data_IF_120308217668
#
_entry.id   IF_120308217668
#
_cell.length_a   1.000
_cell.length_b   1.000
_cell.length_c   1.000
_cell.angle_alpha   90.00
_cell.angle_beta   90.00
_cell.angle_gamma   90.00
#
_symmetry.space_group_name_H-M   'P 1'
#
loop_
_entity.id
_entity.type
_entity.pdbx_description
1 polymer ?
#
# COMPACT_ATOMS: atom_id res chain seq x y z
N UNK A 1 15.38 -11.89 -11.59
CA UNK A 1 16.12 -11.57 -10.49
C UNK A 1 16.78 -12.72 -9.62
N UNK A 2 15.46 -13.75 -9.72
CA UNK A 2 15.94 -15.14 -8.43
C UNK A 2 17.03 -15.81 -9.86
N UNK A 3 16.88 -15.71 -10.83
CA UNK A 3 17.55 -16.40 -12.03
C UNK A 3 19.00 -15.70 -12.17
N UNK A 4 19.61 -14.52 -11.67
CA UNK A 4 20.78 -13.40 -11.81
C UNK A 4 20.54 -12.96 -13.45
N UNK A 5 19.32 -12.96 -13.54
CA UNK A 5 19.41 -11.97 -14.93
C UNK A 5 18.57 -10.57 -14.93
N UNK A 6 18.58 -10.33 -13.55
CA UNK A 6 18.24 -8.70 -13.00
C UNK A 6 18.67 -8.05 -11.71
N UNK A 7 18.29 -7.24 -11.56
CA UNK A 7 18.80 -6.67 -10.05
C UNK A 7 17.52 -6.44 -9.31
N UNK A 8 17.97 -6.15 -8.28
CA UNK A 8 16.97 -5.31 -7.24
C UNK A 8 17.82 -4.14 -6.42
N UNK A 9 17.05 -3.54 -6.72
CA UNK A 9 17.65 -1.68 -5.68
C UNK A 9 16.65 -1.63 -4.53
N UNK A 10 17.09 -2.01 -3.45
CA UNK A 10 16.20 -1.76 -2.60
C UNK A 10 15.96 -0.44 -1.88
N UNK A 11 14.78 0.37 -2.12
CA UNK A 11 14.24 2.02 -1.74
C UNK A 11 13.10 1.84 -1.68
N UNK A 12 13.22 3.24 -0.64
CA UNK A 12 11.44 3.37 -0.49
C UNK A 12 10.83 3.90 -1.88
N UNK A 13 9.36 3.40 -2.12
CA UNK A 13 9.19 4.57 -2.97
C UNK A 13 8.79 5.69 -3.25
N UNK A 14 8.79 6.58 -2.00
CA UNK A 14 8.97 8.21 -2.06
C UNK A 14 10.49 8.82 -2.75
N UNK A 15 11.33 7.68 -2.33
CA UNK A 15 12.60 8.33 -2.35
C UNK A 15 12.99 7.96 -4.11
N UNK A 16 12.35 6.99 -4.57
CA UNK A 16 12.67 7.13 -6.14
C UNK A 16 12.57 8.46 -6.31
N UNK A 17 11.78 9.50 -6.46
CA UNK A 17 12.11 10.48 -7.33
C UNK A 17 13.52 11.89 -7.05
N UNK A 18 13.77 10.96 -5.89
CA UNK A 18 14.95 11.68 -5.29
C UNK A 18 16.21 11.51 -6.17
N UNK A 19 16.11 9.85 -5.93
CA UNK A 19 17.33 9.34 -6.96
C UNK A 19 16.93 9.41 -8.28
N UNK A 20 16.12 10.36 -9.11
CA UNK A 20 15.85 10.55 -10.51
C UNK A 20 16.44 12.15 -10.56
N UNK A 21 16.38 12.86 -9.57
CA UNK A 21 16.34 14.32 -9.13
C UNK A 21 17.99 14.51 -8.93
N UNK A 22 18.46 13.81 -8.28
CA UNK A 22 19.80 13.89 -8.22
C UNK A 22 21.25 13.16 -8.93
N UNK A 23 20.33 12.46 -10.11
CA UNK A 23 21.15 11.44 -10.78
C UNK A 23 21.16 10.69 -10.07
N UNK A 24 21.27 10.11 -9.49
CA UNK A 24 22.04 8.64 -8.72
C UNK A 24 21.50 7.46 -9.64
N UNK A 25 20.38 7.81 -9.92
CA UNK A 25 19.86 6.71 -11.44
C UNK A 25 19.49 7.89 -12.58
N UNK A 26 20.21 8.31 -13.29
CA UNK A 26 19.69 9.33 -14.18
C UNK A 26 19.23 8.38 -15.22
N UNK A 27 18.44 9.15 -16.12
CA UNK A 27 17.24 8.71 -16.84
C UNK A 27 17.39 9.31 -18.14
N UNK A 28 17.77 8.28 -19.23
CA UNK A 28 17.87 8.83 -20.67
C UNK A 28 16.31 8.78 -21.20
N UNK A 29 15.70 8.26 -21.46
CA UNK A 29 14.09 8.19 -21.72
C UNK A 29 13.19 7.38 -20.73
N UNK A 30 12.29 8.13 -20.50
CA UNK A 30 10.89 8.14 -20.54
C UNK A 30 9.94 7.44 -20.93
N UNK A 31 9.13 6.28 -21.29
CA UNK A 31 8.22 5.87 -21.89
C UNK A 31 6.68 5.42 -21.22
N UNK A 32 5.86 6.64 -21.54
CA UNK A 32 4.84 7.17 -20.67
C UNK A 32 3.05 6.93 -21.44
N UNK A 33 2.26 5.87 -21.25
CA UNK A 33 1.30 5.86 -21.59
C UNK A 33 0.22 7.65 -21.25
N UNK A 34 -0.81 8.32 -21.78
CA UNK A 34 -0.89 9.27 -21.41
C UNK A 34 -2.04 9.11 -22.06
N UNK A 35 -3.41 9.80 -21.72
CA UNK A 35 -4.68 10.29 -22.57
C UNK A 35 -4.19 11.59 -23.58
N UNK A 36 -5.33 11.31 -24.59
CA UNK A 36 -5.28 12.85 -25.42
C UNK A 36 -5.22 13.51 -24.94
N UNK A 37 -4.33 15.13 -25.91
CA UNK A 37 -4.06 16.04 -25.14
C UNK A 37 -5.62 16.67 -25.21
N UNK A 38 -6.10 17.75 -24.18
CA UNK A 38 -6.99 18.78 -24.27
C UNK A 38 -7.27 19.55 -25.51
N UNK A 39 -7.73 20.62 -24.94
CA UNK A 39 -8.16 21.59 -25.73
C UNK A 39 -6.90 22.97 -25.74
N UNK A 40 -6.49 22.70 -24.30
CA UNK A 40 -4.88 23.35 -23.83
C UNK A 40 -3.60 22.68 -24.11
N UNK A 41 -3.80 21.57 -24.83
CA UNK A 41 -2.57 21.48 -24.68
C UNK A 41 -2.19 20.09 -23.70
N UNK A 42 -2.93 19.98 -23.12
CA UNK A 42 -2.30 18.91 -21.62
C UNK A 42 -3.21 17.81 -21.76
N UNK A 43 -2.17 16.76 -21.88
CA UNK A 43 -2.69 15.15 -21.76
C UNK A 43 -2.19 15.09 -19.99
N UNK A 44 -2.96 13.65 -19.73
CA UNK A 44 -2.62 13.41 -18.11
C UNK A 44 -2.33 11.49 -18.78
N UNK A 45 -1.57 11.37 -17.21
CA UNK A 45 -0.61 10.36 -16.81
C UNK A 45 -1.87 9.09 -16.40
N UNK A 46 -2.97 9.21 -16.36
CA UNK A 46 -4.08 8.99 -15.96
C UNK A 46 -4.06 8.51 -14.68
N UNK A 47 -3.55 6.70 -14.56
CA UNK A 47 -4.09 5.87 -13.26
C UNK A 47 -2.37 5.85 -12.77
N UNK A 48 -1.70 6.32 -13.08
CA UNK A 48 -0.40 6.00 -13.16
C UNK A 48 0.77 7.00 -12.99
N UNK A 49 0.91 7.85 -11.50
CA UNK A 49 1.41 9.32 -11.59
C UNK A 49 2.46 8.85 -11.18
N UNK A 50 2.38 8.14 -9.36
CA UNK A 50 3.56 7.52 -8.89
C UNK A 50 4.68 7.96 -8.97
N UNK A 51 5.87 7.60 -9.57
CA UNK A 51 7.13 8.26 -10.02
C UNK A 51 7.22 8.17 -11.45
N UNK A 52 6.16 8.10 -12.55
CA UNK A 52 6.05 8.64 -13.72
C UNK A 52 6.25 9.78 -13.68
N UNK A 53 5.17 10.80 -12.99
CA UNK A 53 5.32 12.12 -12.78
C UNK A 53 7.08 12.50 -12.95
N UNK A 54 7.93 12.42 -11.67
CA UNK A 54 9.28 12.98 -12.26
C UNK A 54 10.46 12.00 -13.09
N UNK A 55 9.70 10.84 -13.51
CA UNK A 55 10.90 10.29 -14.35
C UNK A 55 10.16 11.17 -15.89
N UNK A 56 9.14 11.52 -16.55
CA UNK A 56 9.00 12.59 -16.91
C UNK A 56 9.81 13.86 -16.73
N UNK A 57 9.82 14.70 -15.46
CA UNK A 57 10.08 15.70 -15.77
C UNK A 57 12.04 15.64 -15.79
N UNK A 58 12.51 14.57 -15.30
CA UNK A 58 13.79 14.46 -15.22
C UNK A 58 14.40 13.52 -16.62
N UNK A 59 13.83 12.57 -17.05
CA UNK A 59 14.67 12.27 -18.25
C UNK A 59 14.87 13.46 -19.48
N UNK A 60 15.88 12.05 -20.02
CA UNK A 60 16.35 13.40 -21.30
C UNK A 60 15.67 13.29 -22.40
N UNK A 61 14.68 12.38 -22.49
CA UNK A 61 13.62 12.01 -23.85
C UNK A 61 12.52 11.60 -23.13
N UNK A 62 11.56 11.82 -23.40
CA UNK A 62 9.83 11.44 -23.15
C UNK A 62 9.59 10.87 -24.30
N UNK A 63 9.31 9.72 -24.52
CA UNK A 63 8.12 9.14 -25.55
C UNK A 63 6.52 8.84 -24.54
N UNK A 64 5.76 9.39 -25.45
CA UNK A 64 4.30 9.23 -25.06
C UNK A 64 3.51 8.40 -25.83
N UNK A 65 3.28 6.95 -25.47
CA UNK A 65 1.91 6.46 -26.25
C UNK A 65 0.35 7.12 -25.65
N UNK A 66 -0.33 7.84 -26.86
CA UNK A 66 -1.25 8.28 -26.73
C UNK A 66 -2.46 7.31 -26.74
N UNK A 67 -3.11 6.96 -25.83
CA UNK A 67 -4.06 6.31 -25.72
C UNK A 67 -5.66 6.87 -24.94
N UNK A 68 -6.54 7.21 -26.19
CA UNK A 68 -8.25 7.52 -25.88
C UNK A 68 -9.01 6.64 -24.39
N UNK A 69 -8.26 5.56 -24.05
CA UNK A 69 -8.49 4.71 -22.85
C UNK A 69 -8.01 5.07 -21.60
N UNK A 70 -6.81 6.28 -21.60
CA UNK A 70 -6.30 6.12 -20.44
C UNK A 70 -7.23 7.42 -19.73
N UNK A 71 -7.44 7.28 -18.68
CA UNK A 71 -8.31 8.53 -17.90
C UNK A 71 -7.96 9.99 -17.45
N UNK A 72 -8.64 10.83 -17.85
CA UNK A 72 -8.28 11.59 -17.43
C UNK A 72 -8.31 12.17 -15.78
N UNK A 73 -7.37 11.83 -15.24
CA UNK A 73 -7.32 11.57 -13.64
C UNK A 73 -6.82 13.48 -13.15
N UNK A 74 -7.55 14.00 -12.45
CA UNK A 74 -6.90 15.22 -11.57
C UNK A 74 -5.55 15.18 -10.65
N UNK A 75 -4.94 15.86 -10.87
CA UNK A 75 -3.80 16.26 -9.18
C UNK A 75 -2.23 16.48 -10.74
N UNK A 76 -1.43 16.26 -10.01
CA UNK A 76 -0.13 15.84 -10.87
C UNK A 76 0.29 14.96 -11.91
N UNK A 77 -0.77 14.63 -12.30
CA UNK A 77 -1.03 13.71 -13.70
C UNK A 77 -1.45 14.47 -14.78
N UNK A 78 -0.84 15.75 -15.14
CA UNK A 78 -1.38 16.75 -16.10
C UNK A 78 -0.07 16.86 -17.08
N UNK A 79 0.55 16.98 -18.77
CA UNK A 79 1.72 16.86 -18.80
C UNK A 79 0.98 17.73 -20.03
N UNK A 80 2.00 18.46 -20.43
CA UNK A 80 1.65 19.76 -21.23
C UNK A 80 2.09 19.02 -22.67
N UNK A 81 1.64 18.67 -23.73
CA UNK A 81 2.30 17.59 -24.48
C UNK A 81 3.40 18.40 -25.24
N UNK A 82 3.85 19.51 -25.25
CA UNK A 82 4.99 20.09 -25.98
C UNK A 82 6.22 19.12 -24.56
N UNK A 83 6.42 18.88 -23.68
CA UNK A 83 7.09 17.93 -23.08
C UNK A 83 7.37 16.66 -23.77
N UNK A 84 6.68 16.27 -24.53
CA UNK A 84 6.62 15.14 -24.99
C UNK A 84 7.39 15.27 -26.53
N UNK A 85 9.08 14.60 -26.52
CA UNK A 85 9.97 14.57 -28.04
C UNK A 85 9.06 13.80 -28.65
N UNK A 86 8.62 12.52 -28.48
CA UNK A 86 7.60 11.57 -29.58
C UNK A 86 6.08 11.37 -28.75
N UNK A 87 5.17 11.51 -29.69
CA UNK A 87 3.83 10.77 -29.01
C UNK A 87 3.34 10.22 -30.52
N UNK A 88 3.07 8.73 -29.99
CA UNK A 88 2.75 7.74 -30.62
C UNK A 88 1.10 7.54 -30.27
N UNK A 89 0.12 7.38 -31.40
CA UNK A 89 -1.03 6.70 -31.12
C UNK A 89 -1.37 5.50 -30.88
N UNK A 90 -2.08 5.05 -30.09
CA UNK A 90 -2.08 3.51 -29.66
C UNK A 90 -3.40 3.59 -29.21
N UNK A 91 -4.82 2.74 -29.89
CA UNK A 91 -5.70 2.82 -29.32
C UNK A 91 -5.90 1.12 -28.92
N UNK A 92 -6.05 1.37 -27.21
CA UNK A 92 -5.54 0.07 -26.70
C UNK A 92 -6.51 -0.44 -25.52
N UNK A 93 -6.67 -1.53 -24.95
CA UNK A 93 -7.30 -2.00 -23.62
C UNK A 93 -6.38 -1.39 -22.94
N UNK A 94 -6.64 -0.89 -21.24
CA UNK A 94 -5.74 -0.88 -20.42
C UNK A 94 -5.55 -1.86 -19.60
N UNK A 95 -4.69 -2.61 -18.67
CA UNK A 95 -4.52 -3.75 -18.06
C UNK A 95 -6.24 -3.71 -16.90
N UNK A 96 -6.67 -4.88 -17.04
CA UNK A 96 -7.66 -4.84 -15.75
C UNK A 96 -7.11 -6.13 -15.03
N UNK A 97 -7.35 -5.96 -13.85
CA UNK A 97 -7.54 -6.88 -12.64
C UNK A 97 -8.31 -6.69 -11.66
N UNK A 98 -9.41 -7.64 -11.48
CA UNK A 98 -10.12 -8.16 -10.25
C UNK A 98 -9.53 -8.42 -9.45
N UNK A 99 -9.88 -8.15 -8.00
CA UNK A 99 -9.72 -8.24 -6.28
C UNK A 99 -10.95 -8.75 -5.83
N UNK A 100 -10.51 -9.69 -4.95
CA UNK A 100 -11.20 -10.52 -4.25
C UNK A 100 -12.48 -10.97 -4.43
N UNK A 101 -12.74 -11.44 -5.41
CA UNK A 101 -13.77 -12.62 -6.22
C UNK A 101 -14.10 -13.55 -5.28
N UNK A 102 -13.07 -14.00 -4.58
CA UNK A 102 -13.18 -15.40 -3.67
C UNK A 102 -12.06 -14.40 -2.26
N UNK A 103 -13.25 -14.18 -1.01
CA UNK A 103 -12.90 -13.75 0.20
C UNK A 103 -12.80 -14.99 1.19
N UNK A 104 -11.99 -15.20 1.43
CA UNK A 104 -11.78 -16.76 2.38
C UNK A 104 -12.00 -16.30 4.21
N UNK A 105 -12.81 -17.15 4.45
CA UNK A 105 -13.26 -16.62 6.04
C UNK A 105 -12.15 -16.35 6.71
N UNK A 106 -10.75 -16.88 6.36
CA UNK A 106 -9.48 -15.94 7.39
C UNK A 106 -9.65 -14.82 6.96
N UNK A 107 -10.03 -14.04 5.53
CA UNK A 107 -9.58 -12.87 5.31
C UNK A 107 -10.66 -12.22 5.37
N UNK A 108 -11.77 -12.67 5.57
CA UNK A 108 -13.21 -11.94 6.42
C UNK A 108 -13.30 -11.72 7.86
N UNK A 109 -12.43 -12.45 8.43
CA UNK A 109 -12.26 -12.69 10.27
C UNK A 109 -11.03 -11.29 10.07
N UNK A 110 -10.26 -11.09 9.30
CA UNK A 110 -9.27 -10.36 9.66
C UNK A 110 -9.91 -8.96 8.99
N UNK A 111 -10.72 -8.79 8.25
CA UNK A 111 -11.25 -7.59 7.65
C UNK A 111 -12.34 -7.02 8.49
N UNK A 112 -13.00 -7.80 9.81
CA UNK A 112 -14.00 -7.71 10.73
C UNK A 112 -12.97 -6.69 12.15
N UNK A 113 -11.53 -7.70 12.26
CA UNK A 113 -10.85 -7.01 13.19
C UNK A 113 -10.25 -5.71 13.18
N UNK A 114 -9.79 -5.56 11.76
CA UNK A 114 -9.49 -4.25 11.28
C UNK A 114 -10.79 -3.48 11.69
N UNK A 115 -11.41 -3.41 11.25
CA UNK A 115 -12.71 -2.62 10.99
C UNK A 115 -12.95 -1.92 12.06
N UNK A 116 -13.20 -2.94 13.32
CA UNK A 116 -13.33 -3.00 14.82
C UNK A 116 -12.05 -1.72 14.94
N UNK A 117 -10.74 -1.76 14.55
CA UNK A 117 -10.05 -0.15 15.04
C UNK A 117 -10.38 0.89 14.45
N UNK A 118 -11.09 0.71 13.40
CA UNK A 118 -11.27 2.46 12.64
C UNK A 118 -12.10 3.12 13.31
N UNK A 119 -11.98 4.26 13.45
CA UNK A 119 -13.25 5.68 14.16
C UNK A 119 -13.75 5.58 12.81
N UNK A 120 -15.02 6.24 13.34
CA UNK A 120 -15.23 7.68 12.77
C UNK A 120 -14.56 8.80 12.14
N UNK A 121 -14.31 9.27 10.73
CA UNK A 121 -13.74 10.14 10.16
C UNK A 121 -12.19 9.65 9.96
N UNK A 122 -11.76 8.78 10.30
CA UNK A 122 -10.54 8.09 9.85
C UNK A 122 -10.23 8.08 8.58
N UNK A 123 -8.46 8.43 8.13
CA UNK A 123 -8.06 8.19 6.55
C UNK A 123 -7.39 7.12 6.62
N UNK A 124 -8.15 6.36 5.22
CA UNK A 124 -7.54 5.17 5.07
C UNK A 124 -6.03 5.29 4.14
N UNK A 125 -5.17 4.40 4.45
CA UNK A 125 -4.14 3.56 3.42
C UNK A 125 -4.36 2.38 3.47
N UNK A 126 -4.77 1.81 2.16
CA UNK A 126 -4.32 0.57 1.81
C UNK A 126 -4.37 -0.03 0.66
N UNK A 127 -3.17 -1.18 0.29
CA UNK A 127 -2.80 -1.56 -0.72
C UNK A 127 -4.50 -2.34 -1.29
N UNK A 128 -3.78 -3.78 -2.62
CA UNK A 128 -5.02 -4.22 -3.18
C UNK A 128 -4.66 -5.69 -2.37
N UNK A 129 -5.64 -6.79 -3.11
CA UNK A 129 -5.59 -8.18 -2.40
C UNK A 129 -6.80 -8.12 -1.65
N UNK A 130 -7.75 -9.41 -1.59
CA UNK A 130 -7.83 -9.79 -0.47
C UNK A 130 -8.59 -9.04 0.64
N UNK A 131 -7.09 -9.16 1.63
CA UNK A 131 -7.43 -8.36 2.97
C UNK A 131 -8.01 -7.03 2.85
N UNK A 132 -7.49 -5.93 2.07
CA UNK A 132 -7.86 -5.23 1.87
C UNK A 132 -9.66 -4.85 1.61
N UNK A 133 -9.58 -5.64 0.33
CA UNK A 133 -11.55 -5.75 -0.05
C UNK A 133 -12.11 -6.31 1.03
N UNK A 134 -11.95 -7.36 2.07
CA UNK A 134 -12.45 -7.64 2.90
C UNK A 134 -12.55 -6.81 4.01
N UNK A 135 -11.72 -5.75 4.14
CA UNK A 135 -11.86 -4.68 5.12
C UNK A 135 -12.93 -3.64 4.87
N UNK A 136 -13.00 -3.55 3.52
CA UNK A 136 -13.64 -2.37 2.71
C UNK A 136 -15.12 -2.81 2.96
N UNK A 137 -15.16 -3.70 2.78
CA UNK A 137 -16.62 -5.05 2.98
C UNK A 137 -17.12 -4.48 4.23
N UNK A 138 -16.09 -4.18 4.86
CA UNK A 138 -16.60 -4.45 6.51
C UNK A 138 -16.98 -2.73 7.18
N UNK A 139 -16.20 -1.85 6.37
CA UNK A 139 -16.58 -0.73 6.72
C UNK A 139 -18.15 0.23 6.45
N UNK A 140 -18.70 -0.19 5.72
CA UNK A 140 -20.03 -0.10 5.54
C UNK A 140 -20.70 1.27 6.13
N UNK A 141 -20.37 0.62 7.40
CA UNK A 141 -21.71 1.20 8.75
C UNK A 141 -20.45 2.41 9.41
N UNK A 142 -19.23 2.55 9.17
CA UNK A 142 -18.65 3.74 9.15
C UNK A 142 -19.06 5.13 8.55
N UNK A 143 -18.57 6.25 9.68
CA UNK A 143 -19.10 7.24 8.57
C UNK A 143 -17.89 8.77 8.41
N UNK A 144 -17.81 9.04 7.49
CA UNK A 144 -16.82 10.46 6.76
C UNK A 144 -15.63 9.89 6.87
N UNK A 145 -15.68 8.88 6.55
CA UNK A 145 -13.56 8.16 6.05
C UNK A 145 -13.18 9.09 5.02
N UNK A 146 -12.22 9.16 5.02
CA UNK A 146 -11.18 9.80 4.35
C UNK A 146 -10.00 8.98 3.56
N UNK A 147 -9.53 9.55 2.45
CA UNK A 147 -9.07 8.58 1.91
C UNK A 147 -7.31 9.04 1.28
N UNK A 148 -6.20 8.39 1.57
CA UNK A 148 -4.80 9.67 1.53
C UNK A 148 -3.94 7.45 1.54
N UNK A 149 -3.83 7.01 0.17
CA UNK A 149 -3.30 5.64 0.03
C UNK A 149 -2.35 5.76 -0.87
N UNK A 150 -1.21 4.66 -0.80
CA UNK A 150 -0.52 4.89 -2.27
C UNK A 150 -1.00 4.45 -3.27
N UNK A 151 -1.91 3.23 -3.31
CA UNK A 151 -3.02 2.82 -4.87
C UNK A 151 -4.38 2.04 -3.99
N UNK A 152 -5.42 2.37 -4.52
CA UNK A 152 -6.69 1.49 -4.43
C UNK A 152 -7.34 0.78 -5.95
N UNK A 153 -8.09 -0.03 -5.39
CA UNK A 153 -8.83 -0.88 -6.25
C UNK A 153 -10.70 -0.42 -6.41
N UNK A 154 -11.61 -0.94 -7.41
CA UNK A 154 -12.73 -0.89 -7.16
C UNK A 154 -13.57 -1.24 -5.68
N UNK A 155 -12.92 -1.80 -4.95
CA UNK A 155 -13.39 -1.84 -3.62
C UNK A 155 -14.01 -0.17 -2.58
N UNK A 156 -13.22 0.12 -3.33
CA UNK A 156 -13.53 1.60 -2.40
C UNK A 156 -14.81 2.57 -3.20
N UNK A 157 -15.09 2.30 -4.46
CA UNK A 157 -16.32 2.88 -5.17
C UNK A 157 -17.56 2.73 -4.43
N UNK A 158 -18.44 1.59 -4.07
CA UNK A 158 -19.57 1.41 -3.02
C UNK A 158 -19.55 2.23 -1.47
N UNK A 159 -18.50 2.32 -1.05
CA UNK A 159 -18.23 3.43 0.09
C UNK A 159 -17.63 4.92 -0.19
N UNK A 160 -17.37 4.92 -1.32
CA UNK A 160 -17.98 6.61 -2.52
C UNK A 160 -19.33 6.52 -2.56
N UNK A 161 -20.05 5.58 -3.24
CA UNK A 161 -21.17 5.99 -3.47
C UNK A 161 -22.56 6.01 -2.25
N UNK A 162 -22.09 5.11 -1.20
CA UNK A 162 -22.74 5.62 -0.16
C UNK A 162 -22.71 6.42 1.38
N UNK A 163 -21.35 7.79 0.51
CA UNK A 163 -20.98 8.76 1.45
C UNK A 163 -20.28 8.07 2.72
N UNK A 164 -19.85 7.01 2.88
CA UNK A 164 -18.77 6.45 3.88
C UNK A 164 -17.15 6.93 3.60
N UNK A 165 -17.47 7.40 2.47
CA UNK A 165 -15.91 7.86 1.95
C UNK A 165 -16.44 9.11 1.72
N UNK A 166 -16.25 10.16 2.48
CA UNK A 166 -16.30 11.58 1.60
C UNK A 166 -15.21 12.29 1.65
N UNK A 167 -13.94 12.34 2.36
CA UNK A 167 -12.70 12.87 3.00
C UNK A 167 -13.27 14.31 3.36
N UNK A 168 -14.11 14.39 4.45
CA UNK A 168 -14.71 15.55 5.23
C UNK A 168 -13.64 16.11 6.13
N UNK A 169 -12.86 15.37 6.60
CA UNK A 169 -12.35 15.42 7.89
C UNK A 169 -10.46 15.07 7.90
N UNK A 170 -10.23 15.24 6.41
CA UNK A 170 -8.87 15.01 6.26
C UNK A 170 -8.46 16.76 6.31
N UNK A 171 -6.99 16.95 6.53
CA UNK A 171 -6.65 18.12 6.68
C UNK A 171 -5.90 18.47 5.51
N UNK A 172 -5.64 17.90 4.60
CA UNK A 172 -4.90 18.01 3.58
C UNK A 172 -5.81 17.74 2.23
N UNK A 173 -5.85 17.83 1.42
CA UNK A 173 -6.33 17.81 -0.09
C UNK A 173 -8.12 17.21 0.77
N UNK A 174 -8.82 17.95 1.45
CA UNK A 174 -10.32 17.97 2.23
C UNK A 174 -11.23 17.59 0.43
N UNK A 175 -12.17 16.89 1.45
CA UNK A 175 -13.00 16.16 0.32
C UNK A 175 -12.85 15.49 -1.45
N UNK A 176 -11.14 15.37 -1.54
CA UNK A 176 -10.41 14.44 -2.46
C UNK A 176 -9.96 13.35 -1.63
N UNK A 177 -9.88 12.43 -2.53
CA UNK A 177 -9.20 10.90 -2.49
C UNK A 177 -7.67 11.70 -3.06
N UNK A 178 -6.87 11.12 -2.28
CA UNK A 178 -5.22 11.48 -2.52
C UNK A 178 -4.76 9.74 -2.88
N UNK A 179 -4.39 9.56 -4.07
CA UNK A 179 -3.30 8.42 -4.37
C UNK A 179 -2.31 8.62 -5.29
N UNK A 180 -1.37 7.60 -4.97
CA UNK A 180 -0.18 7.92 -6.63
C UNK A 180 -0.65 7.15 -7.66
N UNK A 181 -1.15 6.18 -7.23
CA UNK A 181 -1.86 5.30 -8.54
C UNK A 181 -2.93 4.52 -8.33
N UNK A 182 -3.74 3.95 -9.43
CA UNK A 182 -4.89 3.00 -9.19
C UNK A 182 -4.79 2.18 -9.78
N UNK A 183 -5.31 0.56 -9.66
CA UNK A 183 -5.19 -0.94 -10.01
C UNK A 183 -6.29 -1.28 -9.78
N UNK A 184 -7.26 -1.53 -11.36
CA UNK A 184 -8.81 -2.23 -11.19
C UNK A 184 -9.14 -2.73 -12.18
N UNK A 185 -10.54 -2.53 -12.41
CA UNK A 185 -11.70 -3.07 -13.83
C UNK A 185 -11.89 -1.65 -14.35
N UNK A 186 -12.49 -1.90 -15.62
CA UNK A 186 -12.76 -1.00 -16.06
C UNK A 186 -13.71 0.38 -15.82
N UNK A 187 -14.54 -0.54 -14.49
CA UNK A 187 -14.79 0.21 -13.58
C UNK A 187 -14.35 1.34 -12.92
N UNK A 188 -13.52 1.25 -12.43
CA UNK A 188 -12.58 2.18 -11.67
C UNK A 188 -12.03 3.09 -12.30
N UNK A 189 -11.60 2.62 -13.92
CA UNK A 189 -11.01 3.71 -14.77
C UNK A 189 -12.00 4.75 -15.38
N UNK A 190 -13.22 4.31 -15.44
CA UNK A 190 -14.11 5.15 -15.59
C UNK A 190 -14.42 5.97 -14.58
N UNK A 191 -14.96 5.50 -13.51
CA UNK A 191 -14.98 6.23 -12.21
C UNK A 191 -14.30 7.47 -12.05
N UNK A 192 -12.79 7.00 -12.21
CA UNK A 192 -11.85 8.41 -11.55
C UNK A 192 -11.52 9.47 -13.16
N UNK A 193 -12.30 8.88 -14.21
CA UNK A 193 -12.48 9.78 -15.79
C UNK A 193 -13.07 11.00 -15.31
N UNK A 194 -11.99 12.46 -15.42
CA UNK A 194 -12.43 13.59 -15.17
C UNK A 194 -13.17 14.03 -13.78
N UNK A 195 -12.98 13.46 -12.81
CA UNK A 195 -13.21 12.72 -11.79
C UNK A 195 -12.50 13.77 -10.49
N UNK A 196 -13.30 14.74 -10.36
CA UNK A 196 -12.55 16.29 -9.25
C UNK A 196 -12.35 15.66 -7.65
N UNK A 197 -13.54 14.50 -7.09
CA UNK A 197 -13.05 14.06 -6.28
C UNK A 197 -11.95 13.37 -5.88
N UNK A 198 -11.12 13.31 -6.61
CA UNK A 198 -9.66 12.31 -6.75
C UNK A 198 -8.85 13.58 -7.24
N UNK A 199 -7.41 13.28 -6.55
CA UNK A 199 -6.20 13.62 -6.99
C UNK A 199 -5.08 12.52 -6.96
N UNK A 200 -4.70 12.63 -8.39
CA UNK A 200 -3.85 11.80 -8.26
C UNK A 200 -2.28 12.52 -8.50
N UNK A 201 -1.53 12.28 -7.25
CA UNK A 201 -0.36 13.16 -6.95
C UNK A 201 1.14 12.19 -7.05
N UNK A 202 1.87 12.99 -7.20
CA UNK A 202 3.84 12.57 -7.41
C UNK A 202 4.07 11.69 -5.77
N UNK A 203 4.51 10.51 -6.01
CA UNK A 203 4.71 9.28 -4.76
C UNK A 203 5.67 10.07 -3.92
N UNK A 204 6.37 11.12 -4.68
CA UNK A 204 7.30 11.87 -3.08
C UNK A 204 6.51 12.47 -2.36
N UNK A 205 5.52 13.00 -2.60
CA UNK A 205 4.06 13.78 -1.92
C UNK A 205 2.77 12.32 -1.49
N UNK A 206 2.56 11.70 -1.95
CA UNK A 206 1.54 10.29 -1.47
C UNK A 206 2.35 9.63 0.00
N UNK A 207 3.56 9.27 -0.37
CA UNK A 207 3.98 8.44 0.85
C UNK A 207 4.95 9.00 1.54
N UNK A 208 5.20 10.06 1.68
CA UNK A 208 5.67 11.10 2.53
C UNK A 208 5.34 11.23 3.84
N UNK A 209 5.99 10.60 4.66
CA UNK A 209 5.41 10.56 6.39
C UNK A 209 5.17 11.90 6.95
N UNK A 210 5.65 12.48 6.83
CA UNK A 210 5.54 14.09 6.57
C UNK A 210 4.70 14.61 6.56
N UNK A 211 3.74 14.29 5.64
CA UNK A 211 2.59 15.06 4.93
C UNK A 211 1.59 13.46 5.37
N UNK A 212 1.60 12.38 5.41
CA UNK A 212 0.64 11.68 6.01
C UNK A 212 0.35 11.74 7.33
N UNK A 213 1.39 12.40 8.27
CA UNK A 213 0.82 12.48 9.34
C UNK A 213 -0.28 13.81 9.83
N UNK A 214 0.01 14.82 8.72
CA UNK A 214 -0.72 15.91 8.53
C UNK A 214 -2.30 15.61 9.02
N UNK A 215 -2.64 14.56 8.32
CA UNK A 215 -4.42 13.82 8.69
C UNK A 215 -4.67 13.07 9.37
N UNK A 216 -5.39 13.04 10.92
CA UNK A 216 -5.86 12.73 12.03
C UNK A 216 -5.63 11.76 11.54
N UNK A 217 -6.03 10.38 12.29
CA UNK A 217 -6.45 9.35 12.42
C UNK A 217 -6.36 8.17 11.22
N UNK A 218 -5.15 8.57 10.67
CA UNK A 218 -4.61 7.49 9.48
C UNK A 218 -4.31 6.26 10.06
N UNK A 219 -5.04 5.52 9.15
CA UNK A 219 -5.43 3.59 9.53
C UNK A 219 -4.32 2.98 8.47
N UNK A 220 -3.03 2.44 8.56
CA UNK A 220 -2.55 2.30 7.26
C UNK A 220 -2.42 0.77 7.17
N UNK A 221 -3.22 0.22 6.50
CA UNK A 221 -3.10 -1.32 6.17
C UNK A 221 -2.34 -2.07 5.58
N UNK A 222 -1.20 -2.89 5.62
CA UNK A 222 -0.06 -3.13 4.86
C UNK A 222 -0.37 -4.66 5.22
N UNK A 223 0.27 -6.06 3.80
CA UNK A 223 0.30 -7.32 4.38
C UNK A 223 1.74 -7.64 3.67
N UNK A 224 2.17 -8.75 4.66
CA UNK A 224 3.52 -9.10 4.79
C UNK A 224 3.59 -10.54 5.14
N UNK A 225 4.66 -11.37 4.12
CA UNK A 225 4.89 -12.41 4.43
C UNK A 225 5.28 -13.70 5.73
N UNK A 226 5.92 -12.64 6.15
CA UNK A 226 6.04 -13.71 7.57
C UNK A 226 6.50 -12.55 8.66
N UNK A 227 5.96 -12.87 10.15
CA UNK A 227 6.65 -11.85 11.01
C UNK A 227 7.15 -13.13 12.29
N UNK A 228 8.30 -12.61 12.86
CA UNK A 228 8.79 -13.17 13.85
C UNK A 228 8.73 -13.17 14.90
N UNK A 229 8.80 -13.62 16.31
CA UNK A 229 8.53 -12.90 17.67
C UNK A 229 8.84 -12.19 18.55
N UNK A 230 9.47 -11.43 17.75
CA UNK A 230 9.74 -9.89 18.24
C UNK A 230 9.46 -9.10 17.46
N UNK A 231 8.55 -9.23 16.29
CA UNK A 231 7.81 -8.32 15.77
C UNK A 231 9.00 -7.67 14.74
N UNK A 232 9.76 -8.45 13.81
CA UNK A 232 10.22 -8.08 13.10
C UNK A 232 9.36 -8.69 11.17
N UNK A 233 8.95 -7.67 10.30
CA UNK A 233 8.11 -8.08 9.65
C UNK A 233 8.87 -7.92 8.51
N UNK A 234 8.70 -8.79 7.31
CA UNK A 234 8.92 -9.32 6.05
C UNK A 234 8.04 -9.28 5.45
N UNK A 235 8.72 -9.03 4.53
CA UNK A 235 7.14 -8.01 2.92
C UNK A 235 8.10 -8.72 1.58
N UNK A 236 8.63 -8.66 1.52
CA UNK A 236 9.38 -8.46 0.14
C UNK A 236 10.35 -9.56 -0.50
N UNK A 237 10.23 -10.72 0.38
CA UNK A 237 11.21 -11.73 0.20
C UNK A 237 10.71 -13.56 0.81
N UNK A 238 11.21 -14.21 0.47
CA UNK A 238 11.05 -15.59 1.12
C UNK A 238 12.52 -16.19 1.31
N UNK A 239 12.93 -14.97 2.69
CA UNK A 239 14.63 -15.80 2.69
C UNK A 239 15.12 -15.70 1.66
N UNK A 240 15.93 -15.55 0.73
CA UNK A 240 16.94 -14.92 -0.20
C UNK A 240 15.94 -15.08 -1.72
N UNK A 241 14.77 -15.33 -1.29
CA UNK A 241 13.91 -15.47 -2.90
C UNK A 241 13.33 -14.06 -2.80
N UNK A 242 13.80 -12.97 -4.02
CA UNK A 242 12.87 -11.68 -3.74
C UNK A 242 11.44 -12.00 -4.37
N UNK A 243 10.58 -11.69 -4.10
CA UNK A 243 8.86 -11.83 -4.30
C UNK A 243 8.34 -10.37 -4.76
N UNK A 244 9.14 -9.27 -4.13
CA UNK A 244 8.18 -8.04 -4.52
C UNK A 244 9.12 -7.11 -3.99
N UNK A 245 9.14 -5.91 -3.56
CA UNK A 245 10.01 -4.96 -3.05
C UNK A 245 9.57 -4.29 -1.34
N UNK A 246 10.11 -3.22 -1.39
CA UNK A 246 9.91 -2.53 -0.15
C UNK A 246 8.70 -1.43 -0.35
N UNK A 247 8.30 -1.00 -1.23
CA UNK A 247 7.39 -0.28 -1.58
C UNK A 247 7.35 1.14 -0.87
N UNK A 248 6.04 1.91 -0.43
CA UNK A 248 5.43 2.71 0.64
C UNK A 248 5.21 2.02 1.77
N UNK A 249 5.31 0.37 2.22
CA UNK A 249 4.23 -0.08 3.65
C UNK A 249 5.30 0.68 4.87
N UNK A 250 6.54 0.81 4.78
CA UNK A 250 7.16 1.68 5.73
C UNK A 250 6.91 2.72 6.13
N UNK A 251 6.80 3.53 4.85
CA UNK A 251 6.75 5.10 4.54
C UNK A 251 5.10 5.34 5.57
N UNK A 252 4.05 4.53 5.26
CA UNK A 252 2.82 4.71 5.76
C UNK A 252 2.78 4.04 6.97
N UNK A 253 3.61 2.82 7.53
CA UNK A 253 3.67 2.48 8.74
C UNK A 253 4.06 3.51 9.54
N UNK A 254 5.02 4.14 9.31
CA UNK A 254 5.66 5.41 10.06
C UNK A 254 4.55 6.59 10.40
N UNK A 255 4.28 7.02 8.61
CA UNK A 255 3.45 8.48 8.48
C UNK A 255 2.05 8.19 9.55
N UNK A 256 1.50 6.78 9.76
CA UNK A 256 0.16 6.69 10.96
C UNK A 256 0.83 6.30 11.84
N UNK A 257 1.70 6.06 12.21
CA UNK A 257 2.17 6.06 13.55
C UNK A 257 2.54 7.64 13.85
N UNK A 258 3.04 8.64 13.49
CA UNK A 258 2.88 10.09 13.78
C UNK A 258 1.84 10.93 13.48
N UNK A 259 0.70 10.28 12.76
CA UNK A 259 -0.80 10.95 12.73
C UNK A 259 -1.50 11.14 13.88
N UNK A 260 -2.20 11.64 14.87
CA UNK A 260 -3.05 11.72 15.99
C UNK A 260 -3.95 11.18 15.70
N UNK A 261 -4.14 9.87 16.81
CA UNK A 261 -4.54 8.86 16.80
C UNK A 261 -4.75 7.90 15.45
N UNK A 262 -3.66 7.96 14.96
CA UNK A 262 -3.25 6.77 13.69
C UNK A 262 -2.60 5.64 14.09
N UNK A 263 -3.18 4.26 13.18
CA UNK A 263 -2.76 3.19 13.71
C UNK A 263 -2.62 2.34 12.03
N UNK A 264 -0.83 2.36 12.77
CA UNK A 264 -0.54 1.91 11.77
C UNK A 264 -0.19 -0.31 11.94
N UNK A 265 -1.21 -1.37 10.54
CA UNK A 265 -1.42 -2.19 10.87
C UNK A 265 -0.52 -2.93 9.64
N UNK A 266 0.01 -4.30 9.86
CA UNK A 266 0.05 -5.24 9.33
C UNK A 266 -0.87 -6.52 9.66
N UNK A 267 -1.55 -7.11 8.43
CA UNK A 267 -2.58 -7.74 8.46
C UNK A 267 -1.90 -9.49 7.75
N UNK A 268 -1.89 -10.09 8.43
CA UNK A 268 -1.72 -11.74 7.42
C UNK A 268 -2.53 -13.08 8.02
N UNK A 269 -2.94 -13.54 7.23
CA UNK A 269 -3.39 -14.60 7.69
C UNK A 269 -2.33 -15.50 8.33
N UNK A 270 -2.24 -16.24 9.21
CA UNK A 270 -1.82 -17.20 10.86
C UNK A 270 -0.94 -17.73 9.74
N UNK A 271 -1.12 -18.65 9.06
CA UNK A 271 -0.42 -19.64 7.26
C UNK A 271 -0.67 -19.45 6.04
N UNK A 272 0.06 -19.81 5.39
CA UNK A 272 -0.42 -19.53 4.44
C UNK A 272 -1.14 -20.80 3.08
N UNK A 273 -1.63 -21.26 2.20
CA UNK A 273 -2.19 -21.93 1.36
C UNK A 273 -1.93 -23.37 1.65
N UNK A 274 -0.40 -23.34 2.31
CA UNK A 274 -0.15 -25.23 2.42
C UNK A 274 0.15 -25.26 3.76
N UNK A 275 -0.33 -24.68 4.60
CA UNK A 275 -0.52 -24.75 5.98
C UNK A 275 1.06 -24.45 6.68
N UNK A 276 1.93 -23.40 6.12
CA UNK A 276 2.88 -23.18 6.46
C UNK A 276 3.14 -22.08 7.60
N UNK A 277 3.45 -21.88 9.03
CA UNK A 277 2.68 -20.90 9.92
C UNK A 277 3.82 -19.35 9.03
N UNK A 278 2.84 -18.41 9.33
CA UNK A 278 3.43 -17.13 8.75
C UNK A 278 3.77 -16.26 10.06
N UNK A 279 3.19 -16.38 11.20
CA UNK A 279 3.95 -16.59 12.55
C UNK A 279 5.45 -17.20 12.79
N UNK A 280 6.73 -16.56 12.63
CA UNK A 280 7.58 -17.62 12.95
C UNK A 280 8.46 -17.36 14.30
N UNK A 281 9.15 -18.61 14.58
CA UNK A 281 9.88 -18.60 15.80
C UNK A 281 11.47 -17.07 15.27
N UNK A 282 11.71 -17.32 14.10
CA UNK A 282 13.00 -16.48 13.36
C UNK A 282 12.97 -16.39 12.07
N UNK A 283 13.27 -15.19 11.70
CA UNK A 283 12.95 -15.08 9.81
C UNK A 283 13.29 -15.88 9.44
N UNK A 284 13.12 -16.33 7.77
CA UNK A 284 14.03 -17.20 7.04
C UNK A 284 15.49 -16.57 6.97
N UNK A 285 16.44 -17.44 6.76
CA UNK A 285 18.19 -17.07 6.22
C UNK A 285 17.71 -15.82 4.96
N UNK A 286 18.42 -14.72 5.19
CA UNK A 286 18.45 -13.99 4.25
C UNK A 286 17.27 -13.23 3.76
N UNK A 287 16.28 -13.53 4.87
CA UNK A 287 14.82 -12.48 4.42
C UNK A 287 15.09 -11.06 4.48
N UNK A 288 14.47 -10.38 3.66
CA UNK A 288 14.81 -8.89 3.95
C UNK A 288 13.44 -8.42 4.71
N UNK A 289 14.05 -7.63 6.01
CA UNK A 289 13.20 -7.01 7.16
C UNK A 289 12.52 -5.60 5.87
N UNK A 290 11.36 -5.61 6.23
CA UNK A 290 10.65 -4.34 5.42
C UNK A 290 10.36 -3.10 7.04
N UNK A 291 9.76 -3.98 7.49
CA UNK A 291 9.02 -3.30 8.60
C UNK A 291 10.37 -3.67 10.50
N UNK A 292 10.37 -3.08 10.67
CA UNK A 292 11.23 -3.36 11.92
C UNK A 292 10.57 -3.11 13.07
N UNK A 293 10.95 -3.93 13.63
CA UNK A 293 10.66 -4.36 15.44
C UNK A 293 10.27 -2.38 15.74
N UNK A 294 11.02 -1.51 15.51
CA UNK A 294 10.39 -0.57 16.75
C UNK A 294 9.56 0.35 15.66
N UNK A 295 9.00 -0.20 14.43
CA UNK A 295 8.09 0.53 13.62
C UNK A 295 6.69 -0.29 14.21
N UNK A 296 6.70 -1.04 13.99
CA UNK A 296 5.20 -2.22 14.17
C UNK A 296 4.36 -1.92 15.61
N UNK A 297 3.32 -1.82 15.08
CA UNK A 297 2.03 -1.30 16.35
C UNK A 297 1.20 -2.48 16.25
N UNK A 298 0.51 -2.97 15.32
CA UNK A 298 -0.80 -3.76 14.79
C UNK A 298 -0.08 -4.91 14.47
N UNK A 299 -0.30 -6.04 14.42
CA UNK A 299 -0.43 -7.57 13.77
C UNK A 299 -1.65 -8.08 13.89
N UNK A 300 -2.34 -8.25 12.69
CA UNK A 300 -3.94 -8.87 13.12
C UNK A 300 -3.97 -9.90 12.04
N UNK A 301 -4.38 -11.24 12.47
CA UNK A 301 -4.42 -12.43 12.29
C UNK A 301 -5.99 -13.03 11.86
N UNK A 302 -6.55 -13.55 11.32
CA UNK A 302 -7.78 -14.65 11.30
C UNK A 302 -8.15 -14.55 12.86
N UNK A 303 -7.23 -14.96 13.98
CA UNK A 303 -7.27 -15.68 15.34
C UNK A 303 -7.15 -14.06 16.23
N UNK A 304 -7.24 -12.71 15.65
CA UNK A 304 -7.45 -11.74 16.22
C UNK A 304 -6.21 -10.36 16.25
N UNK A 305 -5.86 -9.41 17.09
CA UNK A 305 -5.04 -8.12 16.94
C UNK A 305 -3.91 -8.44 18.10
N UNK A 306 -2.75 -8.40 18.06
CA UNK A 306 -1.38 -8.51 18.72
C UNK A 306 -0.77 -6.61 19.03
N UNK A 307 -1.30 -6.20 19.61
CA UNK A 307 -0.66 -5.11 19.89
C UNK A 307 1.15 -4.78 20.12
N UNK A 308 1.53 -4.24 19.89
CA UNK A 308 3.01 -4.63 20.04
C UNK A 308 4.09 -3.03 20.53
N UNK A 309 3.18 -2.27 20.58
CA UNK A 309 3.64 -0.80 21.00
C UNK A 309 3.96 -0.58 22.29
N UNK A 310 5.21 -0.53 22.66
CA UNK A 310 5.47 -0.36 24.43
C UNK A 310 5.79 -1.78 24.60
N UNK A 311 5.68 -2.84 23.98
CA UNK A 311 6.22 -4.15 24.87
C UNK A 311 7.44 -4.74 24.43
N UNK A 312 8.03 -5.48 26.01
CA UNK A 312 9.39 -6.27 25.32
C UNK A 312 8.94 -7.30 24.58
N UNK A 313 10.53 -8.00 24.26
CA UNK A 313 10.59 -8.57 23.74
C UNK A 313 9.48 -10.54 24.13
N UNK A 314 9.69 -10.48 25.26
CA UNK A 314 8.56 -11.95 26.05
C UNK A 314 6.91 -11.09 25.83
N UNK A 315 6.93 -9.75 26.13
CA UNK A 315 5.25 -9.52 26.03
C UNK A 315 4.77 -9.59 24.18
N UNK A 316 5.62 -9.12 23.40
CA UNK A 316 5.20 -9.42 22.15
C UNK A 316 4.97 -10.77 21.86
N UNK A 317 6.48 -11.45 21.86
CA UNK A 317 6.37 -12.86 21.43
C UNK A 317 4.69 -13.51 22.10
N UNK A 318 4.47 -13.37 23.27
CA UNK A 318 3.06 -13.89 23.99
C UNK A 318 2.05 -13.09 22.89
N UNK A 319 1.86 -12.02 22.50
CA UNK A 319 0.80 -11.26 22.29
C UNK A 319 0.58 -12.25 20.49
N UNK A 320 1.94 -12.57 19.99
CA UNK A 320 2.61 -12.67 18.86
C UNK A 320 1.78 -14.44 18.57
N UNK A 321 1.95 -14.98 19.54
CA UNK A 321 1.47 -16.56 19.51
C UNK A 321 -0.03 -16.10 20.24
N UNK A 322 -1.17 -15.75 20.38
CA UNK A 322 -2.06 -15.71 21.00
C UNK A 322 -2.88 -15.36 20.13
N UNK A 323 -2.45 -14.94 18.78
CA UNK A 323 -2.79 -14.04 17.35
C UNK A 323 -2.99 -15.80 15.89
N UNK A 324 -1.63 -16.48 16.61
CA UNK A 324 -1.24 -17.45 15.56
C UNK A 324 -2.05 -18.87 15.90
N UNK A 325 -2.13 -19.78 14.68
CA UNK A 325 -2.52 -20.54 14.13
C UNK A 325 -2.68 -21.23 15.46
N UNK A 326 -3.67 -22.42 16.10
CA UNK A 326 -3.55 -23.26 17.55
C UNK A 326 -2.62 -24.52 17.43
N UNK A 327 -2.74 -24.77 16.07
CA UNK A 327 -1.44 -26.09 16.02
C UNK A 327 0.02 -25.64 16.10
N UNK A 328 0.10 -24.45 15.52
CA UNK A 328 1.39 -23.53 15.53
C UNK A 328 2.26 -23.43 17.01
N UNK A 329 0.99 -22.96 18.01
CA UNK A 329 1.19 -22.46 19.50
C UNK A 329 2.29 -22.54 20.30
N UNK A 330 2.22 -24.09 20.08
CA UNK A 330 3.03 -24.65 20.76
C UNK A 330 4.27 -24.60 20.47
N UNK A 331 4.92 -24.99 19.13
CA UNK A 331 6.02 -24.79 18.77
C UNK A 331 6.59 -23.72 18.77
N UNK A 332 6.27 -22.67 18.66
CA UNK A 332 6.17 -21.03 18.94
C UNK A 332 6.61 -20.56 20.15
N UNK A 333 5.73 -21.57 21.49
CA UNK A 333 5.86 -21.32 23.11
C UNK A 333 7.39 -21.85 23.13
N UNK A 334 7.45 -23.34 23.04
CA UNK A 334 9.03 -23.91 22.93
C UNK A 334 10.11 -23.07 22.43
N UNK A 335 9.81 -22.65 21.36
CA UNK A 335 10.87 -21.36 21.07
C UNK A 335 11.39 -20.31 21.39
N UNK A 336 10.01 -20.02 21.82
CA UNK A 336 9.96 -18.15 23.04
C UNK A 336 11.05 -18.89 24.30
N UNK A 337 11.11 -19.98 25.12
CA UNK A 337 11.27 -20.33 26.15
C UNK A 337 13.09 -20.59 25.95
N UNK A 338 13.25 -21.43 24.93
CA UNK A 338 14.91 -21.92 24.44
C UNK A 338 15.11 -20.42 24.12
N UNK A 339 14.51 -19.40 23.49
CA UNK A 339 15.37 -18.04 23.52
C UNK A 339 15.44 -17.39 24.32
N UNK A 340 14.53 -17.17 25.41
CA UNK A 340 14.03 -16.34 26.29
C UNK A 340 14.63 -16.66 27.78
N UNK A 341 14.53 -18.15 27.93
CA UNK A 341 15.03 -18.60 29.26
C UNK A 341 13.70 -18.69 30.35
N UNK A 342 13.32 -17.27 30.40
CA UNK A 342 11.60 -17.50 31.24
C UNK A 342 10.57 -16.34 30.48
N UNK A 343 9.64 -17.37 30.19
CA UNK A 343 8.44 -17.28 29.20
C UNK A 343 7.24 -17.31 30.25
N UNK A 344 6.42 -16.28 30.15
CA UNK A 344 5.36 -16.40 31.32
C UNK A 344 4.23 -16.21 30.52
#
# INVERSE_FOLDING_TARGET
MNEGRADYIPVFLSEIPELFKQKILDLDVAIVQVSPPDKHGYCSLGVSVDIARTAVNTSKLVIAQVNPNVPRTHGDSLIHSTRFHKMVWIESPLLEITFGEEILESDALIGKYIAELFDDGSTLQMGIGSIPEAVLRCLTNHKNLGVHTEMFSDGLIPLFESDVVNNKFKVIEPNRTVTGFALGTKKLYNYVDDNPGFAFMDIDYVNEPAVIKLNPKVCAINSCIEVDLTGQVVSDSIGTYQYSGVGGQMDFIRGAALSEGGKPIIALSSRTKKGISRIVPILKPGAGVVTTRAHVRYIVTEYGVAFLFGKNLRQRAKALIEIAHPDDRELLHKSCYERFKIFV
#
